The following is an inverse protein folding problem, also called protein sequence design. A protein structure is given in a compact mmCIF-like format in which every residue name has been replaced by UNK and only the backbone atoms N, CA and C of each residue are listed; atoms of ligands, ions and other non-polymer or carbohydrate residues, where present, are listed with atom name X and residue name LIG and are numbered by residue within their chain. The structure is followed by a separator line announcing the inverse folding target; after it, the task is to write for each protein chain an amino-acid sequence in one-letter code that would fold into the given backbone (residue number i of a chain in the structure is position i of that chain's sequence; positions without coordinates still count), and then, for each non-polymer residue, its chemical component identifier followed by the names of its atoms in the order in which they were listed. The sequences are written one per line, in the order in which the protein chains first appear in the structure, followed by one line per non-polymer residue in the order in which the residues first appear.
data_IF_848016931843
#
_entry.id   IF_848016931843
#
_cell.length_a   1.000
_cell.length_b   1.000
_cell.length_c   1.000
_cell.angle_alpha   90.00
_cell.angle_beta   90.00
_cell.angle_gamma   90.00
#
_symmetry.space_group_name_H-M   'P 1'
#
loop_
_entity.id
_entity.type
_entity.pdbx_description
1 polymer ?
#
# COMPACT_ATOMS: atom_id res chain seq x y z
N UNK A 1 10.76 12.67 20.42
CA UNK A 1 10.26 11.21 20.59
C UNK A 1 11.61 10.12 20.52
N UNK A 2 11.74 9.09 21.44
CA UNK A 2 12.73 8.25 21.20
C UNK A 2 12.69 7.40 20.11
N UNK A 3 13.93 7.30 19.16
CA UNK A 3 13.51 5.92 18.45
C UNK A 3 12.59 4.97 18.21
N UNK A 4 12.66 4.27 19.38
CA UNK A 4 12.02 3.04 20.19
C UNK A 4 10.46 3.22 19.86
N UNK A 5 9.97 4.39 20.39
CA UNK A 5 8.77 4.72 20.08
C UNK A 5 7.77 4.71 18.56
N UNK A 6 9.02 5.33 17.79
CA UNK A 6 8.39 5.02 16.38
C UNK A 6 8.47 3.90 16.12
N UNK A 7 9.27 3.38 16.19
CA UNK A 7 9.49 1.38 15.93
C UNK A 7 8.22 1.16 16.36
N UNK A 8 8.39 1.17 17.48
CA UNK A 8 6.92 0.77 18.33
C UNK A 8 5.49 0.91 17.02
N UNK A 9 5.14 1.72 16.94
CA UNK A 9 4.24 2.38 16.22
C UNK A 9 4.04 2.08 15.21
N UNK A 10 5.69 1.72 14.04
CA UNK A 10 5.40 1.11 12.71
C UNK A 10 4.75 -0.47 12.82
N UNK A 11 5.60 -1.22 13.85
CA UNK A 11 5.02 -2.45 14.07
C UNK A 11 3.45 -2.35 14.05
N UNK A 12 3.22 -1.75 15.33
CA UNK A 12 1.51 -2.06 15.53
C UNK A 12 1.15 -1.53 14.10
N UNK A 13 1.07 -0.98 13.61
CA UNK A 13 0.81 -0.13 11.89
C UNK A 13 0.99 -1.44 11.84
N UNK A 14 1.70 -2.10 11.03
CA UNK A 14 1.89 -3.19 10.07
C UNK A 14 1.03 -4.04 10.39
N UNK A 15 0.89 -4.66 11.74
CA UNK A 15 0.57 -5.65 12.06
C UNK A 15 -1.43 -5.71 11.94
N UNK A 16 -1.84 -4.34 12.18
CA UNK A 16 -3.31 -3.56 12.07
C UNK A 16 -3.78 -3.64 10.09
N UNK A 17 -2.72 -3.30 9.64
CA UNK A 17 -2.37 -3.67 8.12
C UNK A 17 -2.87 -4.62 7.75
N UNK A 18 -1.64 -6.02 7.99
CA UNK A 18 -1.87 -7.71 7.56
C UNK A 18 -3.37 -7.78 8.43
N UNK A 19 -3.53 -7.77 9.60
CA UNK A 19 -5.15 -8.16 10.05
C UNK A 19 -6.15 -8.05 9.01
N UNK A 20 -6.35 -6.70 8.62
CA UNK A 20 -7.31 -5.62 7.65
C UNK A 20 -6.90 -6.68 6.60
N UNK A 21 -5.75 -6.94 6.14
CA UNK A 21 -5.76 -7.42 4.21
C UNK A 21 -6.20 -8.86 4.89
N UNK A 22 -6.40 -9.34 5.69
CA UNK A 22 -6.48 -10.83 6.05
C UNK A 22 -7.80 -11.09 6.04
N UNK A 23 -8.45 -10.35 6.92
CA UNK A 23 -9.99 -9.82 7.07
C UNK A 23 -10.93 -9.19 5.81
N UNK A 24 -10.33 -8.32 4.45
CA UNK A 24 -10.45 -8.57 3.61
C UNK A 24 -10.83 -9.78 2.07
N UNK A 25 -9.17 -10.41 2.52
CA UNK A 25 -9.12 -11.65 1.94
C UNK A 25 -10.22 -12.59 2.39
N UNK A 26 -10.82 -12.98 3.60
CA UNK A 26 -11.75 -13.37 3.86
C UNK A 26 -13.10 -13.20 3.53
N UNK A 27 -13.45 -12.43 3.46
CA UNK A 27 -14.39 -11.77 3.12
C UNK A 27 -14.69 -11.40 1.24
N UNK A 28 -13.78 -11.30 0.66
CA UNK A 28 -13.46 -11.51 -0.84
C UNK A 28 -14.09 -11.86 -1.52
N UNK A 29 -14.86 -13.46 -1.39
CA UNK A 29 -15.89 -13.90 -1.92
C UNK A 29 -17.29 -13.13 -2.10
N UNK A 30 -18.26 -12.88 -1.09
CA UNK A 30 -18.82 -12.19 -0.40
C UNK A 30 -18.93 -10.59 -0.98
N UNK A 31 -17.87 -9.56 -0.78
CA UNK A 31 -18.04 -8.13 -0.61
C UNK A 31 -17.05 -7.64 -1.87
N UNK A 32 -17.56 -7.36 -2.82
CA UNK A 32 -16.81 -6.77 -3.76
C UNK A 32 -15.75 -5.41 -3.48
N UNK A 33 -14.20 -5.38 -4.19
CA UNK A 33 -13.34 -4.55 -3.35
C UNK A 33 -14.17 -2.73 -3.63
N UNK A 34 -14.53 -2.35 -3.93
CA UNK A 34 -14.98 -1.06 -4.08
C UNK A 34 -15.56 -1.16 -3.06
N UNK A 35 -16.62 -2.18 -2.69
CA UNK A 35 -17.46 -1.63 -0.98
C UNK A 35 -16.30 -1.75 0.34
N UNK A 36 -15.70 -2.62 0.03
CA UNK A 36 -14.81 -2.87 0.87
C UNK A 36 -13.94 -1.30 0.91
N UNK A 37 -13.39 -0.87 -0.06
CA UNK A 37 -12.70 0.51 -0.37
C UNK A 37 -13.27 1.65 0.55
N UNK A 38 -14.96 1.70 -0.20
CA UNK A 38 -16.07 2.58 0.36
C UNK A 38 -16.38 2.71 2.08
N UNK A 39 -16.53 1.47 2.57
CA UNK A 39 -16.74 1.38 4.04
C UNK A 39 -15.22 2.11 4.64
N UNK A 40 -14.26 1.34 4.28
CA UNK A 40 -12.96 2.12 5.14
C UNK A 40 -12.32 3.19 4.79
N UNK A 41 -13.04 3.94 4.04
CA UNK A 41 -12.76 5.38 3.60
C UNK A 41 -14.02 6.25 4.25
N UNK A 42 -15.08 5.85 4.67
CA UNK A 42 -16.19 6.02 5.02
C UNK A 42 -16.12 6.26 6.72
N UNK A 43 -15.56 5.13 7.13
CA UNK A 43 -15.12 5.14 8.55
C UNK A 43 -14.37 5.45 9.02
N UNK A 44 -12.92 5.93 8.47
CA UNK A 44 -11.88 6.74 8.77
C UNK A 44 -12.19 8.04 8.54
N UNK A 45 -13.43 9.27 8.20
CA UNK A 45 -13.67 9.80 7.98
C UNK A 45 -13.89 10.77 10.09
N UNK A 46 -14.95 10.15 10.49
CA UNK A 46 -15.25 9.76 11.68
C UNK A 46 -14.19 10.22 12.81
N UNK A 47 -13.28 9.07 12.72
CA UNK A 47 -12.11 8.88 13.02
C UNK A 47 -10.83 10.11 12.81
N UNK A 48 -10.66 10.39 11.97
CA UNK A 48 -9.86 11.51 11.66
C UNK A 48 -10.27 12.60 12.12
N UNK A 49 -11.72 12.97 11.81
CA UNK A 49 -12.66 13.93 12.55
C UNK A 49 -12.49 14.70 13.64
N UNK A 50 -13.08 13.83 14.82
CA UNK A 50 -13.03 13.53 15.92
C UNK A 50 -11.42 13.63 16.35
N UNK A 51 -10.35 13.01 15.80
CA UNK A 51 -8.77 13.62 16.45
C UNK A 51 -8.80 14.84 16.18
N UNK A 52 -8.79 15.57 14.96
CA UNK A 52 -8.64 17.08 14.64
C UNK A 52 -9.92 17.84 15.74
N UNK A 53 -10.53 17.21 15.91
CA UNK A 53 -11.67 18.22 17.21
C UNK A 53 -10.76 18.13 18.46
N UNK A 54 -10.14 17.12 19.04
CA UNK A 54 -9.48 17.10 19.91
C UNK A 54 -7.88 17.64 20.03
N UNK A 55 -7.72 17.90 18.91
CA UNK A 55 -6.28 18.41 18.66
C UNK A 55 -6.59 20.24 18.71
N UNK A 56 -7.88 20.69 18.32
CA UNK A 56 -8.39 21.93 18.73
C UNK A 56 -7.96 22.56 16.95
N UNK A 57 -7.17 22.11 15.81
CA UNK A 57 -6.56 21.93 14.96
C UNK A 57 -7.52 21.84 13.48
N UNK A 58 -8.75 21.83 13.83
CA UNK A 58 -9.21 21.84 12.06
C UNK A 58 -9.56 22.89 11.40
N UNK A 59 -9.04 24.32 11.60
CA UNK A 59 -9.24 25.04 10.53
C UNK A 59 -7.66 24.74 9.62
N UNK A 60 -6.34 24.39 10.51
CA UNK A 60 -5.23 24.58 9.99
C UNK A 60 -5.16 22.90 9.58
N UNK A 61 -5.72 21.87 9.97
CA UNK A 61 -5.71 20.60 9.34
C UNK A 61 -6.68 20.42 7.93
N UNK A 62 -7.42 21.44 7.95
CA UNK A 62 -8.39 21.26 6.95
C UNK A 62 -7.95 22.42 5.83
N UNK A 63 -6.92 23.14 5.63
CA UNK A 63 -6.09 24.06 5.10
C UNK A 63 -5.54 23.09 4.09
N UNK A 64 -6.14 23.18 2.79
CA UNK A 64 -5.33 23.26 1.52
C UNK A 64 -4.73 24.16 0.96
N UNK A 65 -3.44 23.82 0.62
CA UNK A 65 -2.28 24.23 -0.37
C UNK A 65 -2.77 24.66 -1.84
N UNK A 66 -2.75 23.37 -1.99
CA UNK A 66 -3.00 22.79 -3.51
C UNK A 66 -3.95 21.42 -3.47
N UNK A 67 -5.33 21.96 -3.76
CA UNK A 67 -6.32 21.34 -4.25
C UNK A 67 -6.18 20.92 -5.33
N UNK A 68 -5.48 20.73 -6.42
CA UNK A 68 -5.46 19.49 -7.35
C UNK A 68 -4.38 18.70 -7.52
N UNK A 69 -3.53 19.02 -6.20
CA UNK A 69 -2.64 17.82 -6.12
C UNK A 69 -3.08 17.16 -5.19
N UNK A 70 -4.01 17.67 -4.01
CA UNK A 70 -4.71 16.59 -3.38
C UNK A 70 -5.84 15.82 -3.78
N UNK A 71 -6.37 16.26 -5.03
CA UNK A 71 -7.63 14.68 -5.37
C UNK A 71 -6.63 14.32 -6.37
N UNK A 72 -5.86 14.52 -7.42
CA UNK A 72 -4.56 13.41 -7.76
C UNK A 72 -4.17 12.33 -6.82
N UNK A 73 -3.90 13.21 -5.88
CA UNK A 73 -2.77 11.86 -4.33
C UNK A 73 -4.51 11.37 -4.26
N UNK A 74 -5.04 11.27 -3.70
CA UNK A 74 -6.70 10.98 -3.46
C UNK A 74 -6.92 9.80 -4.26
N UNK A 75 -6.92 10.55 -5.55
CA UNK A 75 -7.71 9.64 -6.66
C UNK A 75 -6.45 8.22 -6.96
N UNK A 76 -5.11 8.72 -6.88
CA UNK A 76 -4.35 7.88 -7.63
C UNK A 76 -4.24 6.75 -5.87
N UNK A 77 -4.38 7.16 -4.79
CA UNK A 77 -3.89 6.26 -4.04
C UNK A 77 -5.64 5.27 -3.61
N UNK A 78 -6.37 5.86 -3.79
CA UNK A 78 -7.69 5.01 -3.57
C UNK A 78 -7.91 4.16 -5.38
N UNK A 79 -7.54 4.56 -6.09
CA UNK A 79 -7.29 3.48 -6.77
C UNK A 79 -6.46 2.63 -7.22
N UNK A 80 -4.96 3.19 -6.16
CA UNK A 80 -3.90 1.79 -5.99
C UNK A 80 -4.70 0.96 -4.71
N UNK A 81 -5.24 1.35 -4.05
CA UNK A 81 -6.76 1.04 -2.89
C UNK A 81 -6.83 -0.33 -3.30
N UNK A 82 -8.68 -0.14 -4.89
CA UNK A 82 -9.09 -0.69 -5.06
C UNK A 82 -8.34 -1.82 -5.83
N UNK A 83 -6.94 -1.86 -6.90
CA UNK A 83 -6.49 -2.53 -7.22
C UNK A 83 -6.12 -3.88 -6.53
N UNK A 84 -5.49 -3.00 -5.37
CA UNK A 84 -5.08 -3.96 -4.18
C UNK A 84 -6.08 -4.99 -3.53
N UNK A 85 -6.98 -4.73 -3.17
CA UNK A 85 -7.99 -5.16 -2.68
C UNK A 85 -8.61 -6.36 -3.62
N UNK A 86 -8.53 -5.76 -4.90
CA UNK A 86 -8.78 -6.77 -5.95
C UNK A 86 -8.24 -7.74 -6.12
N UNK A 87 -6.79 -7.67 -5.54
CA UNK A 87 -5.75 -8.96 -6.07
C UNK A 87 -5.72 -9.38 -4.96
N UNK A 88 -6.24 -8.96 -3.81
CA UNK A 88 -7.25 -9.96 -2.49
C UNK A 88 -7.48 -11.01 -2.51
N UNK A 89 -8.71 -10.45 -3.55
CA UNK A 89 -10.01 -11.45 -4.06
C UNK A 89 -9.45 -12.84 -4.89
N UNK A 90 -8.09 -12.15 -5.75
CA UNK A 90 -7.71 -12.66 -7.03
C UNK A 90 -6.90 -13.70 -6.87
N UNK A 91 -5.83 -13.43 -5.77
CA UNK A 91 -4.31 -14.08 -5.60
C UNK A 91 -4.14 -14.73 -4.02
N UNK A 92 -3.54 -15.24 -3.98
CA UNK A 92 -3.49 -15.62 -2.03
C UNK A 92 -2.36 -14.68 -1.53
N UNK A 93 -2.93 -14.67 -0.39
CA UNK A 93 -2.19 -13.37 0.51
C UNK A 93 -1.00 -13.07 0.05
N UNK A 94 0.09 -13.72 0.12
CA UNK A 94 1.30 -13.13 0.07
C UNK A 94 1.60 -13.46 -1.19
N UNK A 95 1.05 -13.80 -2.59
CA UNK A 95 1.19 -13.10 -3.58
C UNK A 95 0.94 -11.81 -3.92
N UNK A 96 -0.04 -11.02 -3.39
CA UNK A 96 -0.55 -9.74 -3.70
C UNK A 96 0.53 -8.81 -2.31
N UNK A 97 0.61 -9.27 -1.06
CA UNK A 97 2.03 -8.58 -1.09
C UNK A 97 2.80 -8.46 -1.39
N UNK A 98 3.61 -9.63 -1.98
CA UNK A 98 4.81 -9.55 -2.24
C UNK A 98 5.07 -8.33 -3.50
N UNK A 99 3.59 -8.38 -4.76
CA UNK A 99 3.65 -7.30 -5.71
C UNK A 99 3.35 -6.09 -5.01
N UNK A 100 3.11 -5.60 -4.17
CA UNK A 100 2.83 -5.16 -3.06
C UNK A 100 4.33 -4.15 -2.86
N UNK A 101 5.06 -4.79 -2.14
CA UNK A 101 6.82 -4.92 -2.17
C UNK A 101 7.26 -3.99 -3.21
N UNK A 102 7.22 -4.64 -4.42
CA UNK A 102 7.81 -4.18 -5.44
C UNK A 102 7.29 -2.48 -5.77
N UNK A 103 6.05 -2.16 -5.61
CA UNK A 103 5.76 -0.82 -5.36
C UNK A 103 6.87 0.53 -4.97
N UNK A 104 7.20 0.32 -4.06
CA UNK A 104 8.13 1.12 -3.22
C UNK A 104 9.30 1.41 -3.88
N UNK A 105 10.16 -0.03 -4.49
CA UNK A 105 10.98 -0.31 -5.06
C UNK A 105 10.98 0.56 -6.34
N UNK A 106 9.85 0.58 -7.14
CA UNK A 106 9.76 1.13 -8.38
C UNK A 106 9.71 2.81 -7.91
N UNK A 107 9.14 2.73 -7.18
CA UNK A 107 8.79 4.82 -6.93
C UNK A 107 10.25 4.82 -6.72
N UNK A 108 11.40 4.30 -6.04
CA UNK A 108 12.67 4.71 -5.71
C UNK A 108 13.65 4.52 -7.24
N UNK A 109 13.11 3.51 -7.49
CA UNK A 109 13.75 3.52 -9.45
C UNK A 109 13.41 4.90 -10.46
N UNK A 110 11.95 4.81 -10.06
CA UNK A 110 11.66 6.47 -11.03
C UNK A 110 11.61 7.30 -10.38
N UNK A 111 12.01 7.63 -8.77
CA UNK A 111 12.24 8.67 -8.72
C UNK A 111 13.70 9.10 -9.16
N UNK A 112 14.54 8.27 -9.44
CA UNK A 112 15.95 8.52 -9.81
C UNK A 112 16.05 8.95 -11.26
N UNK A 113 15.08 8.28 -11.68
CA UNK A 113 15.12 8.65 -13.95
C UNK A 113 14.61 9.89 -13.80
N UNK A 114 13.50 10.38 -13.13
CA UNK A 114 12.94 11.43 -13.66
C UNK A 114 12.97 12.61 -13.18
N UNK A 115 13.14 12.21 -11.42
CA UNK A 115 14.24 13.62 -10.58
C UNK A 115 15.39 13.70 -10.88
N UNK A 116 16.13 12.91 -11.72
CA UNK A 116 17.46 13.07 -11.59
C UNK A 116 18.24 12.67 -10.09
N UNK A 117 17.72 12.34 -9.49
CA UNK A 117 18.47 12.14 -7.92
C UNK A 117 19.37 10.98 -8.18
N UNK A 118 20.59 11.21 -7.46
CA UNK A 118 21.74 10.10 -7.66
C UNK A 118 21.21 8.80 -6.79
N UNK A 119 20.67 7.60 -7.33
CA UNK A 119 20.32 7.04 -6.17
C UNK A 119 22.47 6.19 -5.88
N UNK A 120 22.37 6.24 -4.47
CA UNK A 120 23.55 5.69 -3.98
C UNK A 120 23.57 3.91 -4.41
N UNK A 121 24.39 3.36 -4.73
CA UNK A 121 24.69 1.69 -5.32
C UNK A 121 24.19 1.37 -4.04
N UNK A 122 24.07 1.05 -2.82
CA UNK A 122 23.37 0.61 -1.63
C UNK A 122 21.89 0.59 -2.17
N UNK A 123 21.06 1.74 -2.48
CA UNK A 123 19.46 1.52 -2.11
C UNK A 123 19.30 0.50 -4.13
N UNK A 124 20.39 0.71 -4.61
CA UNK A 124 19.87 -0.07 -6.36
C UNK A 124 20.27 -1.75 -5.52
N UNK A 125 21.57 -2.10 -4.76
CA UNK A 125 21.46 -3.15 -4.52
C UNK A 125 20.19 -3.79 -3.48
N UNK A 126 19.61 -2.87 -2.88
CA UNK A 126 18.76 -2.87 -2.06
C UNK A 126 17.20 -3.30 -2.72
N UNK A 127 17.01 -2.59 -3.95
CA UNK A 127 15.89 -2.72 -5.02
C UNK A 127 15.94 -4.17 -5.23
N UNK A 128 17.27 -4.13 -6.20
CA UNK A 128 17.58 -5.69 -7.15
C UNK A 128 17.21 -6.82 -6.02
N UNK A 129 17.73 -6.85 -4.77
CA UNK A 129 17.39 -7.93 -4.10
C UNK A 129 15.69 -8.28 -3.08
N UNK A 130 15.16 -6.94 -3.38
CA UNK A 130 13.95 -6.77 -2.91
C UNK A 130 12.78 -7.58 -4.11
N UNK A 131 13.59 -7.24 -5.50
CA UNK A 131 12.50 -7.89 -6.84
C UNK A 131 13.20 -9.23 -6.78
N UNK A 132 14.39 -9.66 -6.49
CA UNK A 132 14.48 -11.22 -6.55
C UNK A 132 13.66 -11.94 -5.29
N UNK A 133 13.85 -10.99 -4.34
CA UNK A 133 12.77 -11.92 -3.48
C UNK A 133 11.20 -11.71 -4.08
N UNK A 134 10.38 -11.17 -4.58
CA UNK A 134 9.45 -11.30 -5.08
C UNK A 134 9.22 -11.90 -5.94
N UNK A 135 9.87 -12.42 -6.98
CA UNK A 135 9.74 -13.12 -8.08
C UNK A 135 10.25 -14.69 -7.74
N UNK A 136 10.98 -14.79 -6.43
CA UNK A 136 10.84 -16.14 -6.07
C UNK A 136 10.26 -16.44 -5.13
N UNK A 137 9.29 -15.92 -4.20
CA UNK A 137 7.37 -15.97 -4.01
C UNK A 137 6.44 -16.33 -5.17
N UNK A 138 6.74 -15.29 -6.46
CA UNK A 138 6.17 -15.71 -7.95
C UNK A 138 6.29 -17.21 -8.67
N UNK A 139 7.52 -17.75 -8.15
CA UNK A 139 7.83 -18.29 -9.09
C UNK A 139 7.17 -19.70 -9.07
N UNK A 140 6.68 -20.01 -8.22
CA UNK A 140 5.81 -21.36 -8.38
C UNK A 140 4.49 -20.96 -9.40
N UNK A 141 3.76 -19.54 -9.69
CA UNK A 141 2.69 -19.24 -10.09
C UNK A 141 3.44 -19.75 -11.79
N UNK A 142 4.75 -18.73 -12.40
CA UNK A 142 5.03 -18.74 -13.49
C UNK A 142 5.44 -20.03 -13.92
N UNK A 143 5.92 -20.79 -13.07
CA UNK A 143 6.17 -22.23 -13.72
C UNK A 143 4.68 -23.18 -14.35
N UNK A 144 3.59 -22.76 -13.20
CA UNK A 144 2.22 -23.45 -14.04
C UNK A 144 1.61 -22.77 -15.03
N UNK A 145 2.02 -21.20 -15.49
CA UNK A 145 1.55 -20.50 -16.54
C UNK A 145 2.45 -20.93 -17.63
N UNK A 146 3.44 -21.04 -17.70
CA UNK A 146 4.69 -21.85 -18.76
C UNK A 146 4.37 -23.65 -18.60
N UNK A 147 3.61 -24.14 -18.34
CA UNK A 147 3.25 -25.63 -18.47
C UNK A 147 2.83 -26.04 -19.62
N UNK A 148 3.30 -27.17 -20.45
CA UNK A 148 2.32 -27.87 -21.59
C UNK A 148 1.01 -28.31 -21.43
N UNK A 149 0.65 -27.30 -20.58
CA UNK A 149 -1.29 -27.88 -20.86
C UNK A 149 -1.65 -26.82 -20.53
N UNK A 150 -1.71 -25.65 -21.58
CA UNK A 150 -2.71 -24.14 -21.42
C UNK A 150 -3.59 -24.39 -22.67
#
# INVERSE_FOLDING_TARGET
MTSARGILYKLISVAMFIIMSALIKATSADIPPGEAVFFRSFFALPVIFIWLLMRGNLRTGLRVISPIGHFWRGFAGTAAMGLFFTGLGLLPLPEVTAISYAAPLLTGVFAAMFLGETVRVFRLTAVALGLAGVMVILSPRLTVLSGPEA
#
